data_IF_349929268209
#
_entry.id   IF_349929268209
#
_cell.length_a   1.000
_cell.length_b   1.000
_cell.length_c   1.000
_cell.angle_alpha   90.00
_cell.angle_beta   90.00
_cell.angle_gamma   90.00
#
_symmetry.space_group_name_H-M   'P 1'
#
loop_
_entity.id
_entity.type
_entity.pdbx_description
1 polymer ?
#
# COMPACT_ATOMS: atom_id res chain seq x y z
N UNK A 1 6.94 22.55 -45.19
CA UNK A 1 5.59 22.79 -44.81
C UNK A 1 5.97 21.75 -43.17
N UNK A 2 5.81 22.26 -41.73
CA UNK A 2 6.13 21.77 -40.60
C UNK A 2 4.17 21.59 -40.30
N UNK A 3 3.99 20.04 -40.37
CA UNK A 3 2.63 19.69 -39.83
C UNK A 3 2.90 19.77 -38.31
N UNK A 4 2.87 21.02 -37.47
CA UNK A 4 3.05 20.49 -36.00
C UNK A 4 1.12 20.08 -36.09
N UNK A 5 1.01 18.80 -36.14
CA UNK A 5 -0.50 18.05 -35.68
C UNK A 5 -0.35 17.85 -34.39
N UNK A 6 -1.02 18.61 -33.33
CA UNK A 6 -1.11 18.56 -32.14
C UNK A 6 -2.27 17.39 -31.88
N UNK A 7 -2.12 16.93 -30.76
CA UNK A 7 -2.48 15.62 -29.81
C UNK A 7 -4.13 16.15 -30.05
N UNK A 8 -4.41 17.46 -29.62
CA UNK A 8 -6.10 17.46 -29.84
C UNK A 8 -6.62 17.63 -31.11
N UNK A 9 -5.62 17.41 -32.34
CA UNK A 9 -6.78 17.31 -33.57
C UNK A 9 -6.88 15.98 -33.94
N UNK A 10 -6.37 14.89 -32.80
CA UNK A 10 -6.79 13.55 -33.39
C UNK A 10 -8.24 13.35 -32.82
N UNK A 11 -8.91 12.29 -34.18
CA UNK A 11 -10.79 12.57 -33.34
C UNK A 11 -10.82 11.63 -32.08
N UNK A 12 -11.80 11.55 -31.28
CA UNK A 12 -11.99 10.79 -30.01
C UNK A 12 -12.01 9.58 -30.43
N UNK A 13 -12.61 9.38 -31.50
CA UNK A 13 -12.59 7.65 -31.56
C UNK A 13 -11.19 7.18 -31.47
N UNK A 14 -9.89 8.01 -31.45
CA UNK A 14 -8.39 7.40 -31.76
C UNK A 14 -8.44 7.54 -30.20
N UNK A 15 -8.83 8.96 -29.44
CA UNK A 15 -8.66 9.03 -28.01
C UNK A 15 -9.12 7.84 -27.04
N UNK A 16 -10.55 7.50 -27.90
CA UNK A 16 -11.26 6.21 -26.61
C UNK A 16 -10.35 4.86 -26.52
N UNK A 17 -9.81 4.52 -28.12
CA UNK A 17 -8.75 3.74 -28.62
C UNK A 17 -7.91 3.74 -28.04
N UNK A 18 -6.99 4.86 -27.36
CA UNK A 18 -5.79 5.09 -26.35
C UNK A 18 -5.72 4.97 -25.17
N UNK A 19 -7.33 5.66 -24.89
CA UNK A 19 -7.77 5.17 -22.98
C UNK A 19 -8.06 3.94 -23.12
N UNK A 20 -8.50 2.87 -23.54
CA UNK A 20 -8.44 1.89 -23.61
C UNK A 20 -7.34 0.84 -23.34
N UNK A 21 -6.61 1.65 -23.73
CA UNK A 21 -5.23 0.64 -23.85
C UNK A 21 -4.31 0.92 -22.43
N UNK A 22 -5.01 2.83 -21.34
CA UNK A 22 -4.28 3.28 -20.46
C UNK A 22 -5.18 2.52 -18.94
N UNK A 23 -4.01 2.15 -18.53
CA UNK A 23 -4.68 1.51 -16.86
C UNK A 23 -5.37 3.06 -15.99
N UNK A 24 -6.14 2.75 -15.11
CA UNK A 24 -6.68 4.10 -14.17
C UNK A 24 -5.60 4.74 -14.06
N UNK A 25 -4.84 4.45 -13.53
CA UNK A 25 -3.32 4.97 -12.86
C UNK A 25 -2.45 5.90 -13.72
N UNK A 26 -2.08 5.37 -15.03
CA UNK A 26 -1.85 6.46 -16.37
C UNK A 26 -2.67 7.71 -16.13
N UNK A 27 -3.72 7.71 -16.49
CA UNK A 27 -4.56 8.56 -16.59
C UNK A 27 -4.31 9.45 -15.08
N UNK A 28 -4.56 9.08 -13.91
CA UNK A 28 -4.61 9.59 -12.91
C UNK A 28 -2.99 10.49 -12.80
N UNK A 29 -1.57 9.83 -13.11
CA UNK A 29 -0.62 10.49 -13.61
C UNK A 29 -0.52 11.61 -14.19
N UNK A 30 -1.26 11.09 -15.27
CA UNK A 30 -1.66 12.61 -16.50
C UNK A 30 -2.62 13.46 -15.79
N UNK A 31 -3.23 13.52 -15.28
CA UNK A 31 -4.32 14.49 -14.01
C UNK A 31 -3.03 15.14 -13.00
N UNK A 32 -1.83 14.29 -12.51
CA UNK A 32 -1.42 15.52 -11.51
C UNK A 32 -0.40 16.23 -12.20
N UNK A 33 0.19 15.89 -13.55
CA UNK A 33 0.83 16.18 -14.46
C UNK A 33 0.11 17.97 -15.37
N UNK A 34 -1.14 17.62 -15.60
CA UNK A 34 -1.48 18.74 -16.17
C UNK A 34 -1.36 19.78 -16.01
N UNK A 35 -1.48 20.23 -14.55
CA UNK A 35 -1.65 21.45 -13.87
C UNK A 35 -1.63 21.79 -12.69
N UNK A 36 -0.30 22.39 -12.29
CA UNK A 36 -0.34 22.92 -10.69
C UNK A 36 -1.41 22.73 -9.72
N UNK A 37 -2.11 23.37 -10.00
CA UNK A 37 -3.54 23.45 -9.41
C UNK A 37 -4.65 22.20 -8.85
N UNK A 38 -4.58 21.57 -10.43
CA UNK A 38 -5.40 20.00 -9.83
C UNK A 38 -3.96 18.89 -9.23
N UNK A 39 -2.79 19.06 -9.42
CA UNK A 39 -1.89 18.70 -8.41
C UNK A 39 -1.93 18.87 -7.20
N UNK A 40 -1.91 19.89 -6.94
CA UNK A 40 -2.24 20.46 -5.32
C UNK A 40 -3.72 19.86 -5.03
N UNK A 41 -4.59 19.96 -5.73
CA UNK A 41 -5.91 19.24 -4.97
C UNK A 41 -5.69 17.71 -4.93
N UNK A 42 -5.39 16.88 -5.68
CA UNK A 42 -4.92 15.66 -5.91
C UNK A 42 -4.24 15.11 -4.62
N UNK A 43 -3.10 15.89 -4.28
CA UNK A 43 -2.46 15.64 -3.49
C UNK A 43 -2.69 16.03 -1.48
N UNK A 44 -3.91 16.68 -1.48
CA UNK A 44 -4.95 17.10 -0.39
C UNK A 44 -5.50 16.22 0.06
N UNK A 45 -5.87 14.90 -1.04
CA UNK A 45 -6.95 13.76 -0.94
C UNK A 45 -5.62 12.61 -0.43
N UNK A 46 -6.35 11.88 0.61
CA UNK A 46 -5.92 10.77 1.34
C UNK A 46 -6.07 10.10 0.06
N UNK A 47 -4.77 9.31 -0.48
CA UNK A 47 -4.34 8.21 -1.55
C UNK A 47 -4.94 6.57 -0.79
N UNK A 48 -6.06 6.06 -1.32
CA UNK A 48 -6.55 4.77 -0.75
C UNK A 48 -6.34 3.79 -1.64
N UNK A 49 -5.23 2.79 -1.92
CA UNK A 49 -5.06 1.68 -2.65
C UNK A 49 -5.45 0.22 -2.31
N UNK A 50 -5.90 -0.46 -3.40
CA UNK A 50 -6.02 -1.92 -3.19
C UNK A 50 -4.97 -2.32 -4.23
N UNK A 51 -4.33 -3.60 -3.54
CA UNK A 51 -2.95 -3.72 -4.17
C UNK A 51 -3.59 -5.68 -4.48
N UNK A 52 -3.74 -5.67 -5.57
CA UNK A 52 -4.45 -7.34 -6.74
C UNK A 52 -3.46 -7.69 -7.18
N UNK A 53 -3.54 -9.15 -6.45
CA UNK A 53 -2.35 -9.83 -7.91
C UNK A 53 -2.15 -9.46 -8.94
N UNK A 54 -3.39 -9.52 -9.76
CA UNK A 54 -3.65 -9.40 -11.06
C UNK A 54 -2.93 -7.99 -11.43
N UNK A 55 -3.00 -6.96 -11.22
CA UNK A 55 -2.76 -5.76 -11.30
C UNK A 55 -1.12 -5.51 -10.53
N UNK A 56 -0.76 -5.96 -9.76
CA UNK A 56 0.13 -5.67 -8.51
C UNK A 56 1.08 -4.83 -9.35
N UNK A 57 1.93 -5.93 -10.30
CA UNK A 57 3.16 -4.72 -10.95
C UNK A 57 2.65 -3.50 -11.36
N UNK A 58 1.76 -3.00 -11.99
CA UNK A 58 0.98 -1.93 -12.71
C UNK A 58 0.68 -0.99 -11.18
N UNK A 59 0.22 -1.41 -9.89
CA UNK A 59 0.01 -0.65 -8.83
C UNK A 59 1.22 -0.36 -8.16
N UNK A 60 1.85 -1.18 -8.14
CA UNK A 60 3.65 -0.55 -7.61
C UNK A 60 4.28 0.19 -8.32
N UNK A 61 4.15 0.16 -9.69
CA UNK A 61 4.97 1.25 -10.31
C UNK A 61 4.73 2.55 -10.54
N UNK A 62 2.90 2.45 -10.73
CA UNK A 62 2.20 3.48 -10.37
C UNK A 62 2.56 4.28 -9.12
N UNK A 63 2.23 3.42 -8.01
CA UNK A 63 3.16 3.70 -6.81
C UNK A 63 4.04 4.46 -6.17
N UNK A 64 5.43 3.57 -6.71
CA UNK A 64 6.68 4.36 -6.88
C UNK A 64 6.91 5.49 -7.66
N UNK A 65 5.98 5.87 -8.81
CA UNK A 65 6.47 7.19 -9.57
C UNK A 65 5.62 7.79 -8.92
N UNK A 66 4.23 7.52 -8.68
CA UNK A 66 3.85 9.22 -8.27
C UNK A 66 3.92 9.44 -6.69
N UNK A 67 4.17 8.56 -5.47
CA UNK A 67 4.86 8.90 -4.69
C UNK A 67 6.33 9.43 -4.70
N UNK A 68 7.04 10.23 -5.94
CA UNK A 68 8.57 10.49 -5.47
C UNK A 68 8.15 11.51 -5.98
N UNK A 69 6.49 12.38 -6.47
CA UNK A 69 6.71 13.42 -6.65
C UNK A 69 5.30 14.11 -5.77
N UNK A 70 4.54 13.29 -5.02
CA UNK A 70 3.59 13.22 -3.89
C UNK A 70 4.33 12.84 -2.78
N UNK A 71 5.49 12.90 -2.12
CA UNK A 71 6.26 12.31 -1.07
C UNK A 71 5.29 12.60 0.33
N UNK A 72 4.45 13.61 0.35
CA UNK A 72 3.44 14.23 1.54
C UNK A 72 2.47 13.60 0.84
N UNK A 73 1.75 13.00 0.31
CA UNK A 73 0.31 12.42 0.30
C UNK A 73 -0.12 11.01 1.01
N UNK A 74 -0.83 11.63 2.02
CA UNK A 74 -1.42 10.33 2.98
C UNK A 74 -1.63 9.27 2.35
N UNK A 75 -1.06 8.24 2.53
CA UNK A 75 -1.59 6.77 2.36
C UNK A 75 -2.28 5.65 2.61
N UNK A 76 -2.91 4.80 2.61
CA UNK A 76 -3.59 4.29 3.20
C UNK A 76 -3.63 2.48 2.25
N UNK A 77 -3.30 1.30 2.01
CA UNK A 77 -2.97 0.54 1.62
C UNK A 77 -3.77 -0.71 2.14
N UNK A 78 -4.24 -1.63 0.92
CA UNK A 78 -4.46 -2.75 1.43
C UNK A 78 -4.35 -4.05 0.27
N UNK A 79 -3.71 -5.14 1.04
CA UNK A 79 -3.07 -5.91 -0.22
C UNK A 79 -3.89 -7.03 0.27
N UNK A 80 -3.95 -7.68 -1.08
CA UNK A 80 -4.87 -8.91 -1.32
C UNK A 80 -3.65 -10.08 -1.91
N UNK A 81 -3.00 -10.77 -0.79
CA UNK A 81 -1.72 -11.57 -0.75
C UNK A 81 -1.90 -13.00 -0.47
N UNK A 82 -2.71 -13.63 -1.37
CA UNK A 82 -3.89 -15.01 -0.47
C UNK A 82 -2.69 -15.69 -1.05
N UNK A 83 -1.75 -16.20 -1.68
CA UNK A 83 -1.35 -17.12 -2.37
C UNK A 83 0.27 -17.28 -1.63
N UNK A 84 0.64 -18.14 -0.57
CA UNK A 84 1.89 -18.68 -0.45
C UNK A 84 3.09 -18.99 -1.50
N UNK A 85 3.43 -18.18 -2.02
CA UNK A 85 4.86 -18.09 -2.95
C UNK A 85 5.87 -17.24 -2.92
N UNK A 86 6.59 -17.47 -3.47
CA UNK A 86 8.06 -16.55 -3.65
C UNK A 86 7.96 -15.36 -4.51
N UNK A 87 6.74 -15.25 -5.29
CA UNK A 87 6.44 -13.93 -5.87
C UNK A 87 5.49 -12.80 -4.69
N UNK A 88 5.64 -13.28 -3.30
CA UNK A 88 4.62 -12.12 -2.49
C UNK A 88 4.53 -10.45 -3.36
N UNK A 89 3.28 -10.28 -2.88
CA UNK A 89 3.17 -8.81 -3.34
C UNK A 89 3.66 -7.75 -2.55
N UNK A 90 3.75 -8.81 -0.97
CA UNK A 90 3.97 -8.08 0.18
C UNK A 90 5.70 -7.61 0.15
N UNK A 91 6.34 -7.96 -1.08
CA UNK A 91 7.69 -8.36 -0.10
C UNK A 91 8.29 -7.56 -1.50
N UNK A 92 7.68 -7.52 -2.93
CA UNK A 92 7.95 -7.03 -4.14
C UNK A 92 7.31 -5.08 -3.36
N UNK A 93 6.26 -4.97 -3.00
CA UNK A 93 5.93 -3.42 -2.58
C UNK A 93 7.19 -2.90 -1.66
N UNK A 94 7.56 -3.89 -0.39
CA UNK A 94 7.98 -3.02 0.71
C UNK A 94 9.70 -3.01 -0.09
N UNK A 95 10.04 -3.48 -1.14
CA UNK A 95 11.14 -3.67 -1.33
C UNK A 95 11.42 -2.44 -2.31
N UNK A 96 10.60 -2.64 -3.29
CA UNK A 96 10.66 -0.99 -3.99
C UNK A 96 9.98 0.04 -3.35
N UNK A 97 9.77 0.05 -2.44
CA UNK A 97 9.30 1.60 -2.26
C UNK A 97 8.91 1.73 -0.76
N UNK A 98 9.85 2.71 -0.28
CA UNK A 98 9.73 3.03 1.45
C UNK A 98 8.87 4.13 1.57
N UNK A 99 7.74 3.79 2.16
CA UNK A 99 6.63 4.44 2.32
C UNK A 99 6.33 5.72 3.83
N UNK A 100 7.44 6.69 2.97
CA UNK A 100 7.22 7.71 4.47
C UNK A 100 5.82 8.44 4.54
N UNK A 101 4.55 8.15 4.33
CA UNK A 101 3.56 8.95 4.57
C UNK A 101 2.65 7.61 4.57
N UNK A 102 2.55 6.24 4.86
CA UNK A 102 2.03 5.57 5.07
C UNK A 102 0.85 5.47 6.44
N UNK A 103 -0.03 5.56 5.96
CA UNK A 103 -0.84 5.79 7.58
C UNK A 103 -2.13 4.64 8.35
N UNK A 104 -1.93 3.76 6.65
CA UNK A 104 -2.30 2.27 7.08
C UNK A 104 -2.17 1.46 6.15
N UNK A 105 -1.46 0.10 6.79
CA UNK A 105 -1.55 -0.88 5.91
C UNK A 105 -2.39 -2.07 6.14
N UNK A 106 -3.14 -2.39 5.33
CA UNK A 106 -4.32 -3.78 5.52
C UNK A 106 -3.58 -5.02 4.92
N UNK A 107 -3.44 -6.02 5.61
CA UNK A 107 -2.81 -7.10 4.58
C UNK A 107 -4.57 -8.06 4.91
N UNK A 108 -4.70 -8.56 3.99
CA UNK A 108 -6.19 -9.28 4.16
C UNK A 108 -5.34 -11.07 4.54
N UNK A 109 -4.55 -11.32 4.33
CA UNK A 109 -3.77 -12.71 4.43
C UNK A 109 -2.46 -12.32 4.43
N UNK A 110 -1.36 -13.28 5.34
CA UNK A 110 -0.11 -13.44 5.24
C UNK A 110 -0.04 -14.92 5.91
N UNK A 111 0.87 -15.72 5.17
CA UNK A 111 1.55 -17.05 5.15
C UNK A 111 2.85 -16.92 5.64
N UNK A 112 3.60 -16.02 5.60
CA UNK A 112 4.63 -16.20 6.11
C UNK A 112 5.54 -15.46 7.10
N UNK A 113 6.58 -15.52 7.50
CA UNK A 113 6.45 -14.60 9.41
C UNK A 113 7.53 -14.06 9.12
N UNK A 114 8.80 -14.55 8.12
CA UNK A 114 10.03 -13.59 7.34
C UNK A 114 9.06 -12.70 6.59
N UNK A 115 8.05 -13.00 5.75
CA UNK A 115 7.31 -11.62 5.19
C UNK A 115 7.06 -10.60 6.00
N UNK A 116 6.12 -10.85 7.70
CA UNK A 116 5.47 -10.05 8.03
C UNK A 116 6.97 -9.83 8.69
N UNK A 117 7.66 -9.89 9.28
CA UNK A 117 8.78 -9.24 9.74
C UNK A 117 9.86 -7.90 8.82
N UNK A 118 9.83 -8.46 7.86
CA UNK A 118 10.22 -7.83 6.70
C UNK A 118 9.20 -6.47 6.39
N UNK A 119 7.82 -7.18 6.67
CA UNK A 119 6.82 -5.49 6.65
C UNK A 119 6.62 -4.62 8.27
N UNK A 120 6.84 -5.82 9.09
CA UNK A 120 7.02 -4.73 10.45
C UNK A 120 8.63 -3.83 10.43
N UNK A 121 9.61 -4.30 9.97
CA UNK A 121 10.47 -3.92 10.20
C UNK A 121 10.71 -2.66 9.48
N UNK A 122 9.96 -2.54 8.39
CA UNK A 122 10.04 -1.58 7.23
C UNK A 122 8.54 -0.34 8.10
N UNK A 123 7.61 -1.06 8.47
CA UNK A 123 6.52 -0.20 9.01
C UNK A 123 7.16 0.85 10.73
N UNK A 124 7.99 0.00 11.24
CA UNK A 124 8.94 0.53 12.55
C UNK A 124 9.77 1.65 11.57
N UNK A 125 10.72 1.59 10.83
CA UNK A 125 11.08 2.17 10.47
C UNK A 125 10.75 3.74 9.57
N UNK A 126 9.34 3.78 10.14
CA UNK A 126 8.43 5.16 9.56
C UNK A 126 8.43 5.69 10.70
N UNK A 127 9.05 7.18 10.57
CA UNK A 127 8.84 8.13 11.46
C UNK A 127 6.86 8.50 11.84
N UNK A 128 6.07 8.09 11.61
CA UNK A 128 4.80 8.36 11.51
C UNK A 128 3.98 7.01 12.19
N UNK A 129 2.76 7.34 12.18
CA UNK A 129 1.45 7.01 12.53
C UNK A 129 0.64 5.99 11.75
N UNK A 130 1.54 4.67 11.77
CA UNK A 130 0.98 3.80 10.81
C UNK A 130 0.04 2.74 11.54
N UNK A 131 -1.09 2.76 11.17
CA UNK A 131 -1.78 1.84 11.72
C UNK A 131 -1.89 0.40 10.88
N UNK A 132 -1.20 -1.07 11.68
CA UNK A 132 -1.07 -2.07 10.55
C UNK A 132 -2.21 -3.17 10.99
N UNK A 133 -3.09 -3.59 9.75
CA UNK A 133 -4.28 -4.67 10.43
C UNK A 133 -4.07 -5.58 9.34
N UNK A 134 -4.30 -7.01 10.19
CA UNK A 134 -3.88 -8.24 9.28
C UNK A 134 -5.67 -8.97 9.59
N UNK A 135 -5.97 -9.32 9.16
CA UNK A 135 -7.75 -10.17 8.38
C UNK A 135 -7.11 -11.55 8.65
N UNK A 136 -6.20 -12.23 8.30
CA UNK A 136 -6.55 -13.91 8.26
C UNK A 136 -4.62 -13.92 8.21
N UNK A 137 -4.89 -14.78 9.39
CA UNK A 137 -3.43 -15.35 9.41
C UNK A 137 -3.69 -17.04 9.30
N UNK A 138 -2.95 -17.39 8.29
CA UNK A 138 -3.15 -18.83 7.71
C UNK A 138 -2.01 -19.26 7.39
N UNK A 139 -1.49 -20.60 7.94
CA UNK A 139 -0.62 -21.38 7.96
C UNK A 139 -0.02 -21.71 9.58
N UNK A 140 0.94 -22.13 9.86
CA UNK A 140 1.56 -22.14 11.57
C UNK A 140 1.24 -21.13 12.45
N UNK A 141 1.02 -19.96 12.43
CA UNK A 141 0.79 -18.70 13.06
C UNK A 141 -0.08 -18.97 14.16
N UNK A 142 -0.82 -20.31 14.00
CA UNK A 142 -2.46 -20.07 15.24
C UNK A 142 -1.54 -20.97 16.27
N UNK A 143 -0.25 -21.74 16.30
CA UNK A 143 0.53 -22.36 17.00
C UNK A 143 0.80 -21.13 18.36
N UNK A 144 0.20 -21.82 19.56
CA UNK A 144 0.17 -20.45 21.33
C UNK A 144 1.67 -20.05 20.72
N UNK A 145 3.29 -20.60 20.43
CA UNK A 145 4.35 -20.13 20.53
C UNK A 145 4.47 -19.31 19.19
N UNK A 146 3.98 -19.14 18.27
CA UNK A 146 3.91 -18.11 17.20
C UNK A 146 3.40 -16.94 17.36
N UNK A 147 2.26 -17.20 18.00
CA UNK A 147 1.21 -16.13 18.52
C UNK A 147 2.25 -15.23 19.70
N UNK A 148 2.81 -15.98 20.67
CA UNK A 148 3.35 -15.45 21.67
C UNK A 148 4.94 -14.48 21.12
N UNK A 149 5.52 -15.02 19.70
CA UNK A 149 6.50 -14.58 19.15
C UNK A 149 5.62 -13.34 18.35
N UNK A 150 4.76 -13.64 17.31
CA UNK A 150 4.61 -12.34 16.54
C UNK A 150 3.94 -11.18 17.58
N UNK A 151 3.18 -11.35 19.00
CA UNK A 151 3.49 -10.58 19.80
C UNK A 151 4.19 -9.99 20.42
N UNK A 152 5.47 -10.83 20.58
CA UNK A 152 7.03 -10.23 21.30
C UNK A 152 7.83 -9.57 19.57
N UNK A 153 7.34 -9.59 18.24
CA UNK A 153 8.08 -9.05 17.56
C UNK A 153 7.64 -7.64 17.32
N UNK A 154 5.75 -7.55 17.56
CA UNK A 154 5.64 -6.18 17.85
C UNK A 154 5.44 -5.49 18.75
N UNK A 155 5.89 -6.38 19.71
CA UNK A 155 6.26 -5.61 21.22
C UNK A 155 7.60 -5.37 21.83
N UNK A 156 9.12 -5.97 21.62
CA UNK A 156 9.71 -5.95 21.54
C UNK A 156 10.52 -4.87 20.88
N UNK A 157 10.49 -4.46 19.79
CA UNK A 157 10.63 -3.83 18.68
C UNK A 157 10.67 -1.73 19.44
N UNK A 158 10.35 -1.91 20.75
CA UNK A 158 9.59 -0.77 20.97
C UNK A 158 9.88 0.87 20.91
N UNK A 159 8.80 1.33 20.74
CA UNK A 159 8.80 2.66 20.89
C UNK A 159 7.60 2.46 22.32
N UNK A 160 7.18 3.75 23.13
CA UNK A 160 6.57 3.24 24.31
C UNK A 160 4.59 4.10 24.28
N UNK A 161 4.58 4.27 22.80
CA UNK A 161 3.54 5.11 22.43
C UNK A 161 2.11 3.52 22.05
N UNK A 162 3.43 2.80 21.68
CA UNK A 162 2.49 1.32 21.51
C UNK A 162 1.60 0.81 21.91
N UNK A 163 1.59 1.02 23.56
CA UNK A 163 0.90 0.50 24.60
C UNK A 163 -0.60 1.01 24.53
N UNK A 164 -1.13 2.30 24.44
CA UNK A 164 -2.33 2.37 24.27
C UNK A 164 -3.22 1.87 23.26
N UNK A 165 -2.89 1.53 22.52
CA UNK A 165 -3.88 0.97 21.27
C UNK A 165 -4.56 -0.14 21.08
N UNK A 166 -3.99 -1.17 21.99
CA UNK A 166 -5.08 -2.45 21.82
C UNK A 166 -6.17 -2.60 22.82
N UNK A 167 -7.43 -2.19 21.57
CA UNK A 167 -8.94 -2.45 22.25
C UNK A 167 -8.77 -4.07 21.34
N UNK A 168 -9.17 -5.28 22.11
CA UNK A 168 -9.32 -6.90 22.23
C UNK A 168 -10.64 -6.51 21.82
N UNK A 169 -10.77 -7.08 20.63
CA UNK A 169 -12.69 -7.52 20.50
C UNK A 169 -12.64 -8.65 20.21
N UNK A 170 -12.31 -9.42 21.19
CA UNK A 170 -12.93 -11.07 20.79
C UNK A 170 -14.22 -10.95 20.83
N UNK A 171 -14.49 -11.53 19.22
CA UNK A 171 -15.80 -12.29 19.07
C UNK A 171 -15.81 -12.78 17.64
N UNK A 172 -16.02 -13.27 16.90
CA UNK A 172 -16.00 -14.17 15.92
C UNK A 172 -14.93 -13.78 14.51
N UNK A 173 -14.25 -14.60 14.38
CA UNK A 173 -13.46 -15.22 12.86
C UNK A 173 -12.14 -14.06 12.02
N UNK A 174 -12.09 -13.07 12.51
CA UNK A 174 -11.26 -11.81 12.18
C UNK A 174 -10.60 -11.37 13.34
N UNK A 175 -9.31 -11.92 12.90
CA UNK A 175 -8.32 -11.29 14.56
C UNK A 175 -7.80 -9.67 13.93
N UNK A 176 -8.00 -9.27 14.25
CA UNK A 176 -7.33 -7.52 13.64
C UNK A 176 -6.53 -6.82 14.71
N UNK A 177 -5.50 -7.35 14.42
CA UNK A 177 -4.18 -6.64 14.36
C UNK A 177 -3.79 -5.04 14.62
N UNK A 178 -4.22 -3.97 15.84
CA UNK A 178 -3.99 -2.86 15.71
C UNK A 178 -2.55 -1.82 16.04
N UNK A 179 -1.34 -1.82 15.14
CA UNK A 179 0.15 -1.81 15.61
C UNK A 179 -0.08 -0.08 15.48
N UNK A 180 -0.52 0.51 16.40
CA UNK A 180 0.08 2.14 16.08
C UNK A 180 1.29 3.03 16.81
N UNK A 181 2.02 3.73 15.61
CA UNK A 181 3.17 3.54 15.90
C UNK A 181 3.33 5.54 16.02
N UNK A 182 3.81 6.30 16.74
CA UNK A 182 3.69 7.82 16.75
C UNK A 182 4.53 8.23 15.85
#
# INVERSE_FOLDING_TARGET
MNVNTHLEDLSNEIFFEIFDYLHIFHMFTGFTLLNRRISSVLQSIPFHIVISREYCQHQIDFLSSHLTFHERQVISIIIFDTIPDDSSIISLLFNRHNFSNLKLCKLLSINSTARLGNVIEQIQSLNTLVILKISQLEGDYLNENNNDELTRMILTHKSSSLRSAWNFNMFASTETYQIIHP
#
